data_IF_699801098587
#
_entry.id   IF_699801098587
#
_cell.length_a   1.000
_cell.length_b   1.000
_cell.length_c   1.000
_cell.angle_alpha   90.00
_cell.angle_beta   90.00
_cell.angle_gamma   90.00
#
_symmetry.space_group_name_H-M   'P 1'
#
loop_
_entity.id
_entity.type
_entity.pdbx_description
1 polymer ?
#
# COMPACT_ATOMS: atom_id res chain seq x y z
N UNK A 1 -9.51 16.62 1.75
CA UNK A 1 -10.69 15.86 0.87
C UNK A 1 -9.76 14.44 1.09
N UNK A 2 -10.53 13.27 0.51
CA UNK A 2 -9.62 11.70 0.51
C UNK A 2 -9.17 11.71 -0.94
N UNK A 3 -8.48 11.94 -1.46
CA UNK A 3 -7.70 11.32 -2.84
C UNK A 3 -7.67 9.99 -2.62
N UNK A 4 -8.19 9.36 -3.43
CA UNK A 4 -7.95 7.63 -4.00
C UNK A 4 -7.32 8.03 -5.33
N UNK A 5 -5.74 7.22 -5.24
CA UNK A 5 -4.75 6.75 -6.40
C UNK A 5 -5.33 5.11 -6.27
N UNK A 6 -5.30 4.42 -8.12
CA UNK A 6 -5.02 3.26 -8.61
C UNK A 6 -3.65 2.98 -8.97
N UNK A 7 -3.27 2.24 -8.77
CA UNK A 7 -1.63 1.68 -8.86
C UNK A 7 -1.29 2.34 -9.83
N UNK A 8 -1.88 2.43 -11.52
CA UNK A 8 -1.78 3.64 -12.65
C UNK A 8 -1.20 4.80 -12.40
N UNK A 9 -2.06 5.31 -11.13
CA UNK A 9 -1.99 6.80 -11.02
C UNK A 9 -0.83 6.90 -9.93
N UNK A 10 -0.78 6.17 -8.92
CA UNK A 10 0.41 6.55 -8.37
C UNK A 10 1.80 6.19 -9.19
N UNK A 11 1.88 5.53 -9.80
CA UNK A 11 3.23 5.36 -10.82
C UNK A 11 3.19 6.84 -11.86
N UNK A 12 2.33 7.36 -12.10
CA UNK A 12 1.63 9.27 -12.29
C UNK A 12 2.59 10.10 -11.59
N UNK A 13 2.17 10.16 -10.52
CA UNK A 13 2.69 10.97 -9.29
C UNK A 13 3.82 10.61 -8.72
N UNK A 14 4.29 9.57 -8.49
CA UNK A 14 4.89 8.94 -7.76
C UNK A 14 6.22 8.19 -8.06
N UNK A 15 7.36 8.06 -7.87
CA UNK A 15 8.42 7.38 -8.75
C UNK A 15 8.86 5.64 -8.21
N UNK A 16 7.11 5.15 -8.30
CA UNK A 16 6.95 3.81 -7.87
C UNK A 16 5.64 3.36 -8.82
N UNK A 17 6.44 2.13 -9.37
CA UNK A 17 6.37 1.41 -10.39
C UNK A 17 4.62 0.31 -10.04
N UNK A 18 3.83 0.06 -10.63
CA UNK A 18 2.28 -0.55 -10.67
C UNK A 18 2.96 -2.03 -10.14
N UNK A 19 3.87 -2.23 -11.00
CA UNK A 19 4.54 -3.87 -10.99
C UNK A 19 4.99 -4.31 -9.03
N UNK A 20 5.87 -2.94 -9.16
CA UNK A 20 6.78 -3.07 -7.46
C UNK A 20 5.30 -2.87 -6.36
N UNK A 21 4.30 -1.98 -6.45
CA UNK A 21 3.52 -1.91 -5.67
C UNK A 21 2.32 -3.50 -5.76
N UNK A 22 2.24 -3.57 -6.68
CA UNK A 22 1.85 -5.12 -6.56
C UNK A 22 2.52 -6.27 -6.06
N UNK A 23 3.59 -5.97 -6.16
CA UNK A 23 4.58 -6.97 -5.44
C UNK A 23 4.87 -6.32 -3.91
N UNK A 24 4.45 -5.44 -3.76
CA UNK A 24 5.05 -5.45 -2.21
C UNK A 24 3.18 -5.51 -1.68
N UNK A 25 2.61 -4.98 -1.88
CA UNK A 25 1.21 -5.46 -1.72
C UNK A 25 0.97 -7.39 -1.45
N UNK A 26 1.64 -8.20 -2.30
CA UNK A 26 2.17 -9.46 -2.17
C UNK A 26 2.51 -10.15 -1.00
N UNK A 27 3.55 -9.03 -0.55
CA UNK A 27 5.11 -9.61 0.68
C UNK A 27 3.95 -8.84 1.89
N UNK A 28 2.99 -8.40 1.52
CA UNK A 28 2.05 -7.64 2.87
C UNK A 28 2.82 -6.30 3.75
N UNK A 29 3.76 -6.17 2.34
CA UNK A 29 4.37 -4.81 3.02
C UNK A 29 3.56 -3.58 1.85
N UNK A 30 4.26 -2.14 2.56
CA UNK A 30 3.73 -1.23 1.39
C UNK A 30 2.99 -0.32 2.19
N UNK A 31 2.25 0.94 1.16
CA UNK A 31 0.98 1.54 1.95
C UNK A 31 0.23 0.97 1.77
N UNK A 32 -0.74 1.73 2.57
CA UNK A 32 -2.29 0.53 3.12
C UNK A 32 -2.89 1.09 1.53
N UNK A 33 -3.61 0.13 1.59
CA UNK A 33 -4.38 0.28 0.20
C UNK A 33 -5.87 -0.16 0.98
N UNK A 34 -6.68 -0.35 -0.22
CA UNK A 34 -8.14 -1.01 0.22
C UNK A 34 -8.35 -1.05 -1.56
N UNK A 35 -9.42 -2.41 -1.65
CA UNK A 35 -9.85 -2.77 -2.65
C UNK A 35 -11.02 -2.88 -2.86
N UNK A 36 -11.45 -2.21 -3.72
CA UNK A 36 -12.56 -1.52 -4.58
C UNK A 36 -12.91 -2.18 -5.93
N UNK A 37 -13.89 -3.09 -5.68
CA UNK A 37 -14.05 -4.00 -7.31
C UNK A 37 -12.95 -5.08 -7.02
N UNK A 38 -12.22 -4.75 -8.62
CA UNK A 38 -11.57 -5.86 -8.87
C UNK A 38 -9.75 -4.66 -8.60
N UNK A 39 -10.30 -3.34 -8.07
CA UNK A 39 -8.60 -2.72 -8.31
C UNK A 39 -8.04 -2.25 -7.18
N UNK A 40 -7.19 -2.10 -6.44
CA UNK A 40 -6.24 -1.84 -5.51
C UNK A 40 -6.10 -0.32 -5.33
N UNK A 41 -7.33 0.24 -4.66
CA UNK A 41 -6.90 1.70 -4.29
C UNK A 41 -5.86 2.23 -3.03
N UNK A 42 -5.24 3.29 -3.53
CA UNK A 42 -4.20 3.45 -2.56
C UNK A 42 -4.97 4.86 -1.87
N UNK A 43 -4.79 5.12 -0.62
CA UNK A 43 -5.22 7.06 -0.08
C UNK A 43 -3.50 7.49 -0.10
N UNK A 44 -3.87 8.71 -0.76
CA UNK A 44 -2.57 9.84 -1.17
C UNK A 44 -1.65 10.22 0.37
N UNK A 45 -2.84 10.41 1.55
CA UNK A 45 -2.01 10.74 2.48
C UNK A 45 -1.25 9.32 2.97
N UNK A 46 -1.88 8.08 2.78
CA UNK A 46 -1.26 7.02 3.08
C UNK A 46 0.39 6.53 2.32
N UNK A 47 0.14 7.04 1.09
CA UNK A 47 1.59 6.68 0.83
C UNK A 47 3.09 7.47 0.74
N UNK A 48 1.89 9.24 1.21
CA UNK A 48 3.18 10.08 1.60
C UNK A 48 3.76 9.61 3.21
N UNK A 49 3.03 9.47 4.04
CA UNK A 49 2.65 8.59 5.49
C UNK A 49 3.98 7.81 5.45
N UNK A 50 3.38 6.87 4.52
CA UNK A 50 4.67 5.32 4.02
C UNK A 50 5.68 5.98 3.59
N UNK A 51 5.84 6.32 2.19
CA UNK A 51 6.95 7.08 2.23
C UNK A 51 8.03 8.10 2.74
N UNK A 52 7.65 8.95 4.06
CA UNK A 52 8.00 9.48 4.89
C UNK A 52 8.59 8.28 5.91
N UNK A 53 7.61 7.62 6.31
CA UNK A 53 8.38 6.94 7.05
C UNK A 53 9.42 5.83 6.84
N UNK A 54 9.43 5.58 5.02
CA UNK A 54 10.79 4.82 4.56
C UNK A 54 11.89 5.72 4.44
N UNK A 55 12.16 6.65 4.50
CA UNK A 55 12.92 8.32 4.67
C UNK A 55 13.45 8.41 6.41
N UNK A 56 12.34 7.96 7.03
CA UNK A 56 12.58 7.97 8.49
C UNK A 56 13.38 6.72 8.85
N UNK A 57 12.78 6.01 8.43
CA UNK A 57 13.43 4.55 8.85
C UNK A 57 14.68 4.01 8.19
N UNK A 58 15.33 4.91 7.56
CA UNK A 58 17.09 4.88 7.47
C UNK A 58 17.53 5.27 8.63
N UNK A 59 16.77 5.89 9.65
CA UNK A 59 17.32 6.34 10.83
C UNK A 59 17.17 5.13 12.09
N UNK A 60 15.48 4.41 11.78
CA UNK A 60 14.99 3.78 13.32
C UNK A 60 14.53 2.46 12.54
N UNK A 61 14.73 1.44 12.72
CA UNK A 61 13.84 -0.11 12.66
C UNK A 61 12.87 0.37 13.94
N UNK A 62 11.80 0.04 13.47
CA UNK A 62 10.53 -0.56 14.33
C UNK A 62 9.07 -0.20 14.13
N UNK A 63 8.72 -1.64 14.31
CA UNK A 63 7.50 -1.93 14.10
C UNK A 63 5.97 -1.07 13.89
N UNK A 64 5.61 -1.69 12.26
CA UNK A 64 4.46 -1.29 11.94
C UNK A 64 3.01 -2.72 12.09
N UNK A 65 2.55 -2.63 12.94
CA UNK A 65 1.39 -3.55 13.22
C UNK A 65 0.57 -4.30 11.66
N UNK A 66 0.87 -5.39 11.40
CA UNK A 66 0.26 -6.19 10.53
C UNK A 66 -1.26 -5.92 10.18
N UNK A 67 -1.72 -5.11 9.17
CA UNK A 67 -3.56 -5.48 8.79
C UNK A 67 -3.38 -6.73 9.07
N UNK A 68 -4.14 -7.61 9.28
CA UNK A 68 -4.91 -9.11 9.17
C UNK A 68 -5.59 -9.04 7.69
N UNK A 69 -5.07 -9.96 7.19
CA UNK A 69 -5.76 -10.74 6.15
C UNK A 69 -7.02 -10.90 6.67
N UNK A 70 -8.14 -11.40 6.08
CA UNK A 70 -9.18 -12.11 6.33
C UNK A 70 -9.08 -13.64 5.32
N UNK A 71 -8.74 -14.69 6.24
CA UNK A 71 -8.22 -16.13 5.41
C UNK A 71 -9.65 -15.74 4.72
N UNK A 72 -9.53 -16.67 3.21
CA UNK A 72 -10.89 -16.78 2.28
C UNK A 72 -11.37 -18.39 2.93
N UNK A 73 -12.50 -18.24 3.65
CA UNK A 73 -13.66 -19.54 3.60
C UNK A 73 -13.74 -19.93 2.16
N UNK A 74 -13.03 -21.17 2.40
CA UNK A 74 -13.50 -21.77 1.15
C UNK A 74 -14.70 -22.74 1.78
N UNK A 75 -16.27 -22.77 1.34
CA UNK A 75 -17.45 -23.72 1.59
C UNK A 75 -16.83 -24.86 0.56
N UNK A 76 -17.20 -26.50 0.67
CA UNK A 76 -16.86 -27.18 -0.14
C UNK A 76 -18.40 -27.46 -0.53
#
# INVERSE_FOLDING_TARGET
MKHYLTRKQVEQHYPLSQSYLAWLAHKGRGPQFRIVGRNAVYLVTEIEDWLDSLLVTSKRSRSQKRPGRPRKRRQA
#
